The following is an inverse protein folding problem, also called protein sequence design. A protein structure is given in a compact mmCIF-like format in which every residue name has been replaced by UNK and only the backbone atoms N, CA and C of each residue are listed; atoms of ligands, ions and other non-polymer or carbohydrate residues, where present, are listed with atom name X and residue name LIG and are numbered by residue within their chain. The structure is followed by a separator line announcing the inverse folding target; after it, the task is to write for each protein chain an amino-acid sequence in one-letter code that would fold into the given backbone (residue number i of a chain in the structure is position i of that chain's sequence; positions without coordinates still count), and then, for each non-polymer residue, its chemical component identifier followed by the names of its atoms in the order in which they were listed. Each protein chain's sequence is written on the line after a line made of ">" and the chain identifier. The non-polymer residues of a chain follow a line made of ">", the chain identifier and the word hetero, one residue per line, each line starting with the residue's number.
data_IF_259947487612
#
_entry.id   IF_259947487612
#
_cell.length_a   1.000
_cell.length_b   1.000
_cell.length_c   1.000
_cell.angle_alpha   90.00
_cell.angle_beta   90.00
_cell.angle_gamma   90.00
#
_symmetry.space_group_name_H-M   'P 1'
#
loop_
_entity.id
_entity.type
_entity.pdbx_description
1 polymer ?
#
# COMPACT_ATOMS: atom_id res chain seq x y z
N UNK A 1 19.62 -21.25 -0.34
CA UNK A 1 21.16 -20.26 0.59
C UNK A 1 21.20 -18.77 -0.15
N UNK A 2 20.25 -18.22 -0.17
CA UNK A 2 20.67 -16.49 -0.62
C UNK A 2 21.25 -15.25 0.81
N UNK A 3 21.98 -15.82 1.08
CA UNK A 3 22.78 -15.05 2.23
C UNK A 3 24.02 -13.88 1.50
N UNK A 4 23.71 -13.06 1.62
CA UNK A 4 24.98 -12.22 0.96
C UNK A 4 26.14 -12.38 1.82
N UNK A 5 27.01 -13.16 2.65
CA UNK A 5 28.07 -13.69 3.13
C UNK A 5 28.60 -15.32 2.36
N UNK A 6 27.54 -15.67 1.69
CA UNK A 6 28.99 -17.25 1.20
C UNK A 6 29.83 -16.51 -0.22
N UNK A 7 30.48 -15.25 -0.10
CA UNK A 7 31.05 -15.26 -1.26
C UNK A 7 32.73 -15.96 -0.58
N UNK A 8 33.01 -16.55 -1.09
CA UNK A 8 34.61 -17.27 -1.09
C UNK A 8 35.57 -16.77 -1.25
N UNK A 9 35.55 -15.71 -1.33
CA UNK A 9 36.90 -14.65 -2.02
C UNK A 9 37.03 -14.42 -0.56
N UNK A 10 38.47 -14.90 -0.35
CA UNK A 10 38.63 -14.52 0.94
C UNK A 10 39.74 -13.34 0.77
N UNK A 11 39.05 -12.45 0.88
CA UNK A 11 39.74 -11.10 0.66
C UNK A 11 41.62 -11.27 1.85
N UNK A 12 42.28 -11.30 0.67
CA UNK A 12 44.10 -11.19 1.16
C UNK A 12 44.62 -10.38 1.46
N UNK A 13 43.67 -9.22 1.06
CA UNK A 13 44.22 -7.67 1.38
C UNK A 13 43.37 -7.02 2.02
N UNK A 14 43.91 -6.19 3.08
CA UNK A 14 43.34 -4.95 4.17
C UNK A 14 42.12 -4.47 3.14
N UNK A 15 42.29 -3.58 1.74
CA UNK A 15 41.47 -3.01 0.95
C UNK A 15 40.09 -3.65 0.59
N UNK A 16 40.43 -5.15 0.01
CA UNK A 16 39.57 -6.11 -0.06
C UNK A 16 38.72 -6.26 1.02
N UNK A 17 38.92 -6.67 2.33
CA UNK A 17 38.19 -7.03 3.32
C UNK A 17 37.39 -5.13 3.56
N UNK A 18 37.88 -4.69 3.49
CA UNK A 18 36.86 -3.42 4.08
C UNK A 18 36.02 -2.39 2.75
N UNK A 19 36.11 -3.32 1.48
CA UNK A 19 35.02 -3.06 0.42
C UNK A 19 34.05 -4.31 0.67
N UNK A 20 34.25 -5.53 0.93
CA UNK A 20 33.82 -6.65 1.17
C UNK A 20 32.41 -5.88 2.38
N UNK A 21 32.84 -5.86 3.49
CA UNK A 21 32.22 -4.87 4.68
C UNK A 21 31.26 -3.98 4.34
N UNK A 22 32.18 -3.18 3.29
CA UNK A 22 31.05 -1.85 2.85
C UNK A 22 29.79 -2.60 1.58
N UNK A 23 30.08 -3.52 0.89
CA UNK A 23 28.94 -4.27 0.33
C UNK A 23 28.15 -4.85 1.11
N UNK A 24 28.65 -5.57 1.92
CA UNK A 24 27.53 -6.38 3.28
C UNK A 24 26.41 -5.24 3.61
N UNK A 25 27.04 -4.12 4.37
CA UNK A 25 26.07 -2.96 5.21
C UNK A 25 25.77 -2.40 4.00
N UNK A 26 25.79 -2.54 2.59
CA UNK A 26 25.09 -1.56 1.41
C UNK A 26 23.85 -2.37 1.16
N UNK A 27 24.16 -3.90 1.18
CA UNK A 27 23.20 -4.91 0.58
C UNK A 27 22.19 -5.20 1.97
N UNK A 28 22.94 -4.55 3.32
CA UNK A 28 21.66 -5.02 4.22
C UNK A 28 20.72 -4.32 4.67
N UNK A 29 21.31 -2.57 4.31
CA UNK A 29 20.23 -1.31 3.75
C UNK A 29 19.05 -1.25 3.11
N UNK A 30 19.50 -2.08 1.51
CA UNK A 30 18.71 -2.19 0.42
C UNK A 30 17.66 -3.17 0.69
N UNK A 31 18.29 -4.04 1.51
CA UNK A 31 17.24 -5.55 1.96
C UNK A 31 16.58 -5.23 2.73
N UNK A 32 16.89 -4.28 3.73
CA UNK A 32 15.83 -3.91 4.75
C UNK A 32 15.04 -3.10 4.30
N UNK A 33 15.59 -1.76 3.34
CA UNK A 33 14.27 -0.82 2.79
C UNK A 33 13.87 -1.47 1.52
N UNK A 34 13.84 -2.38 1.26
CA UNK A 34 13.22 -2.97 0.57
C UNK A 34 12.09 -4.26 1.02
N UNK A 35 12.16 -4.71 2.08
CA UNK A 35 11.58 -5.21 2.34
C UNK A 35 10.36 -4.26 3.61
N UNK A 36 10.56 -3.28 3.93
CA UNK A 36 10.02 -2.37 4.47
C UNK A 36 9.02 -1.47 3.85
N UNK A 37 9.41 -1.34 2.78
CA UNK A 37 8.46 -0.87 1.54
C UNK A 37 7.63 -1.71 1.13
N UNK A 38 7.55 -2.94 0.93
CA UNK A 38 6.78 -4.02 0.32
C UNK A 38 5.88 -4.38 1.72
N UNK A 39 6.13 -4.51 2.95
CA UNK A 39 5.76 -4.57 3.85
C UNK A 39 4.42 -3.06 4.05
N UNK A 40 4.94 -2.33 4.41
CA UNK A 40 3.82 -0.96 4.01
C UNK A 40 3.24 -0.87 3.13
N UNK A 41 3.33 -1.18 1.74
CA UNK A 41 2.49 -1.57 0.91
C UNK A 41 1.31 -2.48 1.24
N UNK A 42 2.27 -3.41 1.70
CA UNK A 42 0.87 -4.62 1.73
C UNK A 42 0.19 -4.19 3.03
N UNK A 43 0.51 -3.84 4.34
CA UNK A 43 -0.58 -3.32 5.52
C UNK A 43 -1.69 -2.13 4.50
N UNK A 44 -0.97 -0.99 3.91
CA UNK A 44 -1.51 -0.28 3.19
C UNK A 44 -2.79 -0.94 2.63
N UNK A 45 -2.48 -1.78 2.23
CA UNK A 45 -3.75 -2.80 1.20
C UNK A 45 -4.13 -3.32 2.00
N UNK A 46 -3.72 -3.95 3.09
CA UNK A 46 -5.17 -4.52 3.79
C UNK A 46 -5.88 -3.68 4.30
N UNK A 47 -5.30 -2.75 5.03
CA UNK A 47 -6.06 -1.22 5.46
C UNK A 47 -7.36 -1.10 4.57
N UNK A 48 -7.06 -0.96 3.38
CA UNK A 48 -8.17 -0.70 2.45
C UNK A 48 -9.04 -1.63 2.53
N UNK A 49 -8.55 -2.62 2.22
CA UNK A 49 -9.27 -3.73 2.04
C UNK A 49 -10.53 -3.93 3.42
N UNK A 50 -9.81 -3.97 4.68
CA UNK A 50 -10.29 -3.88 5.93
C UNK A 50 -11.57 -2.72 5.55
N UNK A 51 -10.84 -1.43 5.37
CA UNK A 51 -12.31 -0.30 5.63
C UNK A 51 -13.22 -0.64 4.16
N UNK A 52 -13.22 -1.27 3.10
CA UNK A 52 -14.23 -1.52 2.04
C UNK A 52 -15.39 -2.50 2.98
N UNK A 53 -14.16 -3.42 3.07
CA UNK A 53 -15.64 -4.90 4.37
C UNK A 53 -16.25 -3.82 5.49
N UNK A 54 -15.53 -2.79 6.23
CA UNK A 54 -16.39 -2.15 7.53
C UNK A 54 -17.57 -1.08 6.69
N UNK A 55 -17.26 -0.93 5.50
CA UNK A 55 -18.22 0.38 5.23
C UNK A 55 -18.95 -0.72 4.35
N UNK A 56 -19.09 -1.42 3.65
CA UNK A 56 -20.39 -2.34 3.46
C UNK A 56 -21.17 -3.35 4.52
N UNK A 57 -20.44 -3.94 5.48
CA UNK A 57 -21.51 -4.10 6.69
C UNK A 57 -21.73 -3.34 7.79
N UNK A 58 -21.48 -1.90 7.60
CA UNK A 58 -22.30 -0.51 8.09
C UNK A 58 -23.28 -0.25 7.54
N UNK A 59 -23.47 -0.28 6.11
CA UNK A 59 -24.42 0.10 5.29
C UNK A 59 -25.56 -1.27 5.08
N UNK A 60 -25.01 -2.32 5.28
CA UNK A 60 -25.88 -3.45 5.11
C UNK A 60 -26.96 -3.14 7.03
N UNK A 61 -26.43 -3.20 7.69
CA UNK A 61 -26.79 -3.09 8.85
C UNK A 61 -28.03 -1.75 9.07
N UNK A 62 -27.19 -0.68 8.64
CA UNK A 62 -28.21 0.75 8.07
C UNK A 62 -29.32 -0.04 7.38
N UNK A 63 -29.59 -0.35 6.33
CA UNK A 63 -30.52 -0.93 5.58
C UNK A 63 -31.50 -1.91 6.28
N UNK A 64 -30.71 -3.13 7.10
CA UNK A 64 -31.93 -3.38 8.03
C UNK A 64 -32.51 -2.71 8.95
N UNK A 65 -31.91 -1.97 9.63
CA UNK A 65 -32.53 -1.56 10.34
C UNK A 65 -33.53 -0.07 10.46
N UNK A 66 -33.29 -0.08 9.09
CA UNK A 66 -34.52 0.79 8.64
C UNK A 66 -35.73 -0.03 7.78
N UNK A 67 -36.04 -1.06 8.03
CA UNK A 67 -36.75 -1.82 7.07
C UNK A 67 -36.71 -1.52 5.71
N UNK A 68 -35.56 -1.45 5.05
CA UNK A 68 -35.61 -1.20 3.73
C UNK A 68 -35.90 -2.60 2.68
N UNK A 69 -36.91 -2.37 1.87
CA UNK A 69 -37.02 -3.82 1.46
C UNK A 69 -35.82 -4.35 0.24
N UNK A 70 -35.87 -5.39 0.68
CA UNK A 70 -34.57 -6.42 -0.12
C UNK A 70 -33.87 -6.45 -1.39
N UNK A 71 -34.52 -6.13 -2.24
CA UNK A 71 -34.70 -5.90 -3.96
C UNK A 71 -34.04 -4.10 -3.86
N UNK A 72 -34.68 -3.24 -2.84
CA UNK A 72 -33.66 -1.78 -2.44
C UNK A 72 -32.75 -1.90 -2.24
N UNK A 73 -32.62 -2.99 -0.95
CA UNK A 73 -31.06 -2.78 -0.28
C UNK A 73 -29.95 -3.29 -1.27
N UNK A 74 -29.90 -4.12 -2.15
CA UNK A 74 -29.51 -5.05 -2.97
C UNK A 74 -28.89 -3.72 -4.17
N UNK A 75 -29.82 -2.73 -4.55
CA UNK A 75 -29.75 -1.80 -5.08
C UNK A 75 -29.16 -0.43 -5.21
N UNK A 76 -29.49 -0.13 -3.85
CA UNK A 76 -28.28 0.91 -3.06
C UNK A 76 -27.15 0.31 -2.64
N UNK A 77 -26.68 -0.93 -2.07
CA UNK A 77 -25.02 -1.61 -2.14
C UNK A 77 -24.49 -1.29 -3.51
N UNK A 78 -25.30 -1.64 -4.42
CA UNK A 78 -24.64 -1.82 -5.71
C UNK A 78 -24.34 -0.31 -6.64
N UNK A 79 -25.40 0.59 -5.97
CA UNK A 79 -24.89 2.13 -6.49
C UNK A 79 -23.98 2.31 -5.27
N UNK A 80 -23.69 2.09 -4.10
CA UNK A 80 -22.40 2.68 -2.87
C UNK A 80 -21.66 2.04 -3.56
N UNK A 81 -21.55 0.54 -3.89
CA UNK A 81 -20.08 -0.22 -4.10
C UNK A 81 -19.39 0.41 -5.38
N UNK A 82 -20.21 0.90 -6.87
CA UNK A 82 -19.70 1.42 -7.64
C UNK A 82 -19.53 2.79 -7.57
N UNK A 83 -20.30 3.53 -6.67
CA UNK A 83 -19.75 4.73 -6.05
C UNK A 83 -18.43 5.10 -5.55
N UNK A 84 -18.03 3.92 -4.58
CA UNK A 84 -17.14 3.76 -3.91
C UNK A 84 -15.70 3.52 -4.69
N UNK A 85 -16.36 2.60 -5.43
CA UNK A 85 -14.98 2.23 -7.26
C UNK A 85 -14.31 3.34 -7.09
N UNK A 86 -15.37 4.32 -7.60
CA UNK A 86 -15.39 6.00 -8.86
C UNK A 86 -14.37 6.45 -7.50
N UNK A 87 -14.84 6.71 -6.54
CA UNK A 87 -14.30 7.15 -5.61
C UNK A 87 -13.01 6.80 -5.33
N UNK A 88 -12.64 5.81 -4.91
CA UNK A 88 -11.23 5.09 -4.80
C UNK A 88 -10.17 5.07 -6.33
N UNK A 89 -10.86 5.66 -7.05
CA UNK A 89 -10.45 5.57 -8.32
C UNK A 89 -9.69 7.54 -8.21
N UNK A 90 -10.00 7.88 -7.65
CA UNK A 90 -9.15 8.79 -6.92
C UNK A 90 -7.81 8.37 -6.13
N UNK A 91 -7.08 8.53 -6.43
CA UNK A 91 -4.88 8.26 -5.71
C UNK A 91 -4.99 9.28 -5.43
N UNK A 92 -3.65 9.68 -4.81
CA UNK A 92 -3.24 10.75 -4.12
C UNK A 92 -2.30 11.55 -4.96
N UNK A 93 -1.87 10.95 -6.04
CA UNK A 93 -1.47 11.50 -7.45
C UNK A 93 -2.84 12.08 -7.92
N UNK A 94 -4.00 11.87 -8.08
CA UNK A 94 -5.42 12.48 -8.33
C UNK A 94 -6.23 13.17 -7.43
N UNK A 95 -5.32 13.95 -6.35
CA UNK A 95 -5.51 15.24 -5.91
C UNK A 95 -4.52 15.67 -5.72
N UNK A 96 -3.03 15.96 -6.25
CA UNK A 96 -2.21 16.92 -6.17
C UNK A 96 -2.91 18.45 -6.73
N UNK A 97 -3.91 17.77 -7.11
CA UNK A 97 -4.69 19.33 -7.56
C UNK A 97 -4.72 19.89 -6.83
N UNK A 98 -4.56 20.19 -5.43
CA UNK A 98 -4.96 20.93 -4.44
C UNK A 98 -3.34 21.64 -3.72
N UNK A 99 -2.31 21.28 -4.42
CA UNK A 99 -0.87 21.21 -3.86
C UNK A 99 -0.20 22.68 -4.56
N UNK A 100 -0.28 22.77 -5.67
CA UNK A 100 0.06 23.87 -6.79
C UNK A 100 -0.89 24.49 -7.35
N UNK A 101 -2.89 24.43 -7.57
CA UNK A 101 -3.44 25.43 -8.33
C UNK A 101 -3.64 26.26 -7.52
N UNK A 102 -3.08 27.67 -8.34
CA UNK A 102 -2.07 28.36 -8.82
C UNK A 102 -1.11 28.96 -8.48
N UNK A 103 -0.42 29.76 -9.08
CA UNK A 103 -0.99 30.88 -10.07
C UNK A 103 -1.80 30.80 -10.67
N UNK A 104 -1.71 30.00 -12.14
CA UNK A 104 -2.75 29.36 -13.52
C UNK A 104 -2.88 27.64 -13.13
N UNK A 105 -2.41 26.74 -12.86
CA UNK A 105 -2.90 25.32 -13.08
C UNK A 105 -2.13 24.08 -12.24
N UNK A 106 -2.28 23.85 -11.06
CA UNK A 106 -1.90 22.53 -10.56
C UNK A 106 -2.20 21.62 -9.01
#
# INVERSE_FOLDING_TARGET
>A
QLTLGAVEISASNTAERIFSIALLLFGLLLQSTIVSSISATMIAFQMREAEKVKLNLTLERFLHQNGVAPGFSVLVQKAAEHRMKRLQMLAEDDVDALALLPSSLM
#
